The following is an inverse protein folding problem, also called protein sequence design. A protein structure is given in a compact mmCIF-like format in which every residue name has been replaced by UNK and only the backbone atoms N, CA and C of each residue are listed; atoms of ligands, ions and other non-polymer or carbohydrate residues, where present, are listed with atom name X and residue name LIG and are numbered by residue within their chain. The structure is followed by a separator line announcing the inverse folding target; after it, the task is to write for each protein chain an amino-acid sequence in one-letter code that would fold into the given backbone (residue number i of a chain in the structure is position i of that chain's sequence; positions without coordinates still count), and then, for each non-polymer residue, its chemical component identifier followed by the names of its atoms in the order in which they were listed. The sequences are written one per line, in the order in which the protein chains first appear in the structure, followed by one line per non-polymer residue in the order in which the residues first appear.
data_IF_286096306001
#
_entry.id   IF_286096306001
#
_cell.length_a   1.000
_cell.length_b   1.000
_cell.length_c   1.000
_cell.angle_alpha   90.00
_cell.angle_beta   90.00
_cell.angle_gamma   90.00
#
_symmetry.space_group_name_H-M   'P 1'
#
loop_
_entity.id
_entity.type
_entity.pdbx_description
1 polymer ?
#
# COMPACT_ATOMS: atom_id res chain seq x y z
N UNK A 1 -42.12 -1.92 -60.06
CA UNK A 1 -42.52 -3.43 -60.25
C UNK A 1 -42.70 -4.25 -59.27
N UNK A 2 -43.55 -4.66 -58.77
CA UNK A 2 -44.37 -5.79 -58.45
C UNK A 2 -43.80 -6.77 -58.67
N UNK A 3 -43.97 -7.74 -57.60
CA UNK A 3 -45.38 -8.34 -56.69
C UNK A 3 -44.60 -9.24 -56.20
N UNK A 4 -44.93 -10.35 -55.53
CA UNK A 4 -45.91 -11.12 -54.58
C UNK A 4 -45.61 -11.53 -53.69
N UNK A 5 -46.26 -11.93 -52.43
CA UNK A 5 -46.51 -13.07 -51.68
C UNK A 5 -46.85 -14.36 -52.08
N UNK A 6 -46.21 -15.45 -51.26
CA UNK A 6 -46.79 -16.57 -51.26
C UNK A 6 -46.48 -17.12 -49.59
N UNK A 7 -47.90 -17.51 -48.54
CA UNK A 7 -47.67 -17.71 -47.24
C UNK A 7 -47.99 -19.12 -47.84
N UNK A 8 -47.41 -20.48 -46.90
CA UNK A 8 -48.03 -21.72 -46.88
C UNK A 8 -47.77 -21.75 -44.95
N UNK A 9 -49.12 -21.86 -44.70
CA UNK A 9 -48.90 -22.82 -42.95
C UNK A 9 -49.24 -24.45 -43.13
N UNK A 10 -48.72 -24.94 -41.94
CA UNK A 10 -48.28 -25.97 -42.53
C UNK A 10 -48.08 -26.28 -41.10
N UNK A 11 -48.66 -27.08 -40.27
CA UNK A 11 -48.51 -27.62 -38.61
C UNK A 11 -48.06 -29.24 -38.21
N UNK A 12 -48.09 -29.06 -36.73
CA UNK A 12 -47.51 -30.28 -36.00
C UNK A 12 -46.11 -31.66 -36.33
N UNK A 13 -45.92 -31.81 -34.94
CA UNK A 13 -45.24 -32.80 -34.81
C UNK A 13 -44.36 -32.57 -33.91
N UNK A 14 -44.96 -32.84 -32.78
CA UNK A 14 -43.83 -32.86 -31.61
C UNK A 14 -43.02 -34.23 -31.23
N UNK A 15 -41.68 -34.47 -30.79
CA UNK A 15 -41.14 -35.61 -30.16
C UNK A 15 -40.03 -35.08 -29.54
N UNK A 16 -40.00 -35.22 -28.19
CA UNK A 16 -38.58 -35.04 -27.54
C UNK A 16 -37.53 -36.06 -27.76
N UNK A 17 -36.43 -35.75 -27.80
CA UNK A 17 -34.78 -36.79 -27.93
C UNK A 17 -34.10 -35.14 -27.12
N UNK A 18 -33.72 -36.00 -25.85
CA UNK A 18 -33.04 -35.45 -24.65
C UNK A 18 -31.70 -36.32 -25.43
N UNK A 19 -31.36 -34.79 -25.46
CA UNK A 19 -29.52 -34.77 -26.28
C UNK A 19 -28.64 -33.88 -25.36
N UNK A 20 -27.60 -34.29 -24.42
CA UNK A 20 -26.96 -33.85 -23.74
C UNK A 20 -25.40 -33.51 -24.42
N UNK A 21 -25.70 -31.90 -24.64
CA UNK A 21 -24.48 -31.09 -25.09
C UNK A 21 -23.71 -31.51 -24.13
N UNK A 22 -22.69 -31.45 -24.01
CA UNK A 22 -21.31 -31.31 -22.70
C UNK A 22 -20.79 -30.32 -23.79
N UNK A 23 -20.93 -28.75 -23.48
CA UNK A 23 -20.55 -27.22 -23.52
C UNK A 23 -19.49 -28.05 -22.76
N UNK A 24 -18.01 -27.13 -23.17
CA UNK A 24 -17.03 -26.76 -22.86
C UNK A 24 -16.69 -25.32 -22.92
N UNK A 25 -17.10 -25.07 -21.71
CA UNK A 25 -17.11 -23.36 -20.75
C UNK A 25 -16.08 -23.53 -20.59
N UNK A 26 -15.53 -22.40 -21.30
CA UNK A 26 -14.07 -21.95 -20.70
C UNK A 26 -14.73 -21.03 -19.62
N UNK A 27 -14.62 -21.77 -18.24
CA UNK A 27 -14.65 -21.43 -17.09
C UNK A 27 -13.30 -19.86 -16.71
N UNK A 28 -14.10 -18.65 -17.05
CA UNK A 28 -13.99 -17.35 -16.62
C UNK A 28 -13.55 -17.14 -15.39
N UNK A 29 -12.86 -17.20 -14.44
CA UNK A 29 -12.43 -17.15 -13.33
C UNK A 29 -12.52 -15.90 -13.00
N UNK A 30 -13.66 -15.38 -13.17
CA UNK A 30 -14.16 -14.28 -12.36
C UNK A 30 -14.59 -14.69 -10.64
N UNK A 31 -13.61 -14.14 -9.32
CA UNK A 31 -13.28 -14.38 -8.66
C UNK A 31 -15.04 -14.17 -7.59
N UNK A 32 -15.59 -14.59 -7.17
CA UNK A 32 -16.75 -14.47 -6.67
C UNK A 32 -16.97 -12.99 -5.41
N UNK A 33 -17.36 -12.37 -5.72
CA UNK A 33 -17.03 -10.76 -4.48
C UNK A 33 -16.99 -11.58 -3.30
N UNK A 34 -16.68 -11.02 -2.08
CA UNK A 34 -16.64 -11.56 -0.95
C UNK A 34 -18.01 -11.33 -0.11
N UNK A 35 -19.20 -12.45 -0.78
CA UNK A 35 -20.60 -12.20 -0.19
C UNK A 35 -20.45 -12.66 1.69
N UNK A 36 -20.07 -13.55 1.81
CA UNK A 36 -20.16 -13.63 3.44
C UNK A 36 -18.50 -13.91 4.24
N UNK A 37 -17.72 -12.53 4.02
CA UNK A 37 -16.86 -12.26 4.96
C UNK A 37 -17.51 -11.91 6.35
N UNK A 38 -17.51 -12.53 7.00
CA UNK A 38 -17.61 -12.64 8.58
C UNK A 38 -18.17 -10.77 9.14
N UNK A 39 -19.21 -10.39 9.49
CA UNK A 39 -20.38 -9.56 9.32
C UNK A 39 -18.97 -8.48 9.49
N UNK A 40 -18.69 -7.38 8.75
CA UNK A 40 -18.43 -6.33 8.37
C UNK A 40 -20.08 -5.60 8.67
N UNK A 41 -20.19 -4.55 9.70
CA UNK A 41 -21.96 -4.41 9.73
C UNK A 41 -22.83 -4.64 8.50
N UNK A 42 -23.45 -5.59 8.45
CA UNK A 42 -24.81 -5.57 7.62
C UNK A 42 -25.54 -4.47 7.91
N UNK A 43 -25.44 -3.64 9.34
CA UNK A 43 -26.35 -2.67 9.65
C UNK A 43 -26.35 -1.55 8.46
N UNK A 44 -27.58 -1.78 7.80
CA UNK A 44 -27.52 -0.22 7.19
C UNK A 44 -27.17 0.80 7.60
N UNK A 45 -26.76 1.99 7.17
CA UNK A 45 -26.21 3.54 7.88
C UNK A 45 -26.72 4.00 6.67
N UNK A 46 -27.77 3.81 6.42
CA UNK A 46 -28.72 5.04 5.84
C UNK A 46 -28.12 6.69 5.43
N UNK A 47 -27.75 7.19 6.99
CA UNK A 47 -26.60 8.27 7.24
C UNK A 47 -25.73 8.51 6.98
N UNK A 48 -25.28 7.55 6.44
CA UNK A 48 -23.56 7.23 5.85
C UNK A 48 -23.68 7.61 3.86
N UNK A 49 -25.03 7.50 3.59
CA UNK A 49 -24.97 7.10 1.95
C UNK A 49 -24.77 8.93 1.56
N UNK A 50 -24.49 9.73 2.36
CA UNK A 50 -24.65 11.63 1.63
C UNK A 50 -22.52 11.35 1.52
N UNK A 51 -21.70 10.46 2.31
CA UNK A 51 -20.81 10.33 1.97
C UNK A 51 -19.99 9.60 0.93
N UNK A 52 -19.07 10.49 0.55
CA UNK A 52 -17.89 9.74 -0.34
C UNK A 52 -16.44 9.49 -0.10
N UNK A 53 -15.92 8.85 0.20
CA UNK A 53 -14.72 8.76 0.92
C UNK A 53 -13.04 8.77 -0.26
N UNK A 54 -12.46 9.35 0.06
CA UNK A 54 -11.32 9.54 -0.81
C UNK A 54 -10.08 8.67 -0.16
N UNK A 55 -10.20 7.60 -0.50
CA UNK A 55 -9.02 6.86 0.02
C UNK A 55 -7.25 6.75 -1.16
N UNK A 56 -6.55 7.37 -0.15
CA UNK A 56 -4.86 8.07 -0.87
C UNK A 56 -4.01 6.24 -1.00
N UNK A 57 -4.17 5.92 -2.18
CA UNK A 57 -3.06 4.55 -2.73
C UNK A 57 -1.44 4.94 -2.93
N UNK A 58 -0.57 4.80 -2.46
CA UNK A 58 0.53 4.87 -3.09
C UNK A 58 0.92 4.11 -3.81
N UNK A 59 0.00 3.18 -4.20
CA UNK A 59 0.30 1.93 -5.42
C UNK A 59 1.18 0.66 -4.99
N UNK A 60 1.99 0.80 -3.42
CA UNK A 60 2.96 -0.65 -2.96
C UNK A 60 2.12 -1.50 -2.77
N UNK A 61 1.17 -1.06 -2.22
CA UNK A 61 0.37 -2.68 -1.82
C UNK A 61 -0.58 -2.73 -2.80
N UNK A 62 -1.38 -2.31 -3.67
CA UNK A 62 -2.32 -2.36 -4.52
C UNK A 62 -3.89 -2.13 -4.11
N UNK A 63 -3.87 -1.51 -2.58
CA UNK A 63 -5.24 -1.48 -2.04
C UNK A 63 -6.16 -1.25 -2.82
N UNK A 64 -6.31 -0.25 -4.19
CA UNK A 64 -7.15 -0.56 -5.32
C UNK A 64 -7.49 -1.11 -5.93
N UNK A 65 -6.26 -2.32 -6.68
CA UNK A 65 -7.08 -3.13 -7.05
C UNK A 65 -7.30 -4.53 -6.43
N UNK A 66 -6.92 -4.68 -5.22
CA UNK A 66 -7.41 -5.46 -3.88
C UNK A 66 -8.95 -5.14 -3.90
N UNK A 67 -9.66 -4.18 -3.65
CA UNK A 67 -10.60 -3.38 -3.21
C UNK A 67 -11.61 -3.53 -4.06
N UNK A 68 -11.24 -3.62 -5.79
CA UNK A 68 -11.76 -3.88 -6.66
C UNK A 68 -12.48 -5.60 -6.81
N UNK A 69 -11.15 -6.21 -6.99
CA UNK A 69 -11.19 -7.76 -6.95
C UNK A 69 -11.76 -8.48 -5.87
N UNK A 70 -11.88 -7.94 -4.79
CA UNK A 70 -13.15 -8.55 -3.72
C UNK A 70 -14.14 -7.81 -3.54
N UNK A 71 -14.58 -6.51 -3.93
CA UNK A 71 -15.95 -5.66 -3.78
C UNK A 71 -16.11 -5.35 -2.66
N UNK A 72 -14.89 -5.22 -1.29
CA UNK A 72 -15.29 -5.08 -0.25
C UNK A 72 -16.04 -4.33 -0.18
N UNK A 73 -15.96 -2.94 -0.90
CA UNK A 73 -17.29 -1.94 -0.89
C UNK A 73 -18.50 -2.09 -1.43
N UNK A 74 -18.93 -3.09 -2.30
CA UNK A 74 -20.44 -3.38 -2.68
C UNK A 74 -21.38 -2.95 -1.91
N UNK A 75 -21.10 -3.62 -1.30
CA UNK A 75 -22.29 -2.94 0.15
C UNK A 75 -22.49 -2.11 1.08
N UNK A 76 -21.28 -1.24 1.10
CA UNK A 76 -20.82 -0.02 1.90
C UNK A 76 -22.13 0.98 1.42
N UNK A 77 -22.70 1.31 3.00
CA UNK A 77 -23.52 2.57 2.51
C UNK A 77 -23.03 3.64 2.41
N UNK A 78 -22.23 4.03 2.00
CA UNK A 78 -21.53 5.32 1.48
C UNK A 78 -20.57 4.96 0.05
N UNK A 79 -19.78 6.07 -0.75
CA UNK A 79 -19.43 5.65 -1.99
C UNK A 79 -17.63 5.78 -1.53
N UNK A 80 -17.15 5.16 -1.92
CA UNK A 80 -15.39 4.90 -2.18
C UNK A 80 -14.85 5.55 -3.78
N UNK A 81 -13.73 6.20 -3.37
CA UNK A 81 -12.80 6.46 -4.97
C UNK A 81 -11.12 6.46 -4.24
N UNK A 82 -10.19 6.05 -4.52
CA UNK A 82 -9.28 5.94 -4.78
C UNK A 82 -8.41 7.45 -5.49
N UNK A 83 -7.41 7.71 -4.41
CA UNK A 83 -6.53 8.65 -5.21
C UNK A 83 -4.84 8.22 -5.36
N UNK A 84 -4.26 8.17 -6.56
CA UNK A 84 -3.08 7.77 -6.34
C UNK A 84 -2.06 8.36 -6.12
N UNK A 85 -1.05 8.46 -5.54
CA UNK A 85 0.03 8.84 -5.47
C UNK A 85 1.09 8.23 -5.61
N UNK A 86 2.06 8.79 -5.51
CA UNK A 86 3.73 8.48 -6.05
C UNK A 86 4.34 7.83 -5.09
N UNK A 87 4.26 8.42 -3.85
CA UNK A 87 4.79 8.13 -2.52
C UNK A 87 4.12 8.25 -1.41
N UNK A 88 4.73 8.41 -0.28
CA UNK A 88 3.78 8.65 1.06
C UNK A 88 3.70 10.14 1.23
N UNK A 89 4.57 11.15 1.11
CA UNK A 89 4.52 12.58 1.69
C UNK A 89 3.49 13.52 1.05
N UNK A 90 2.92 13.05 -0.29
CA UNK A 90 2.24 14.02 -1.45
C UNK A 90 1.00 13.49 -0.24
N UNK A 91 0.65 12.18 -0.28
CA UNK A 91 -0.39 11.69 0.68
C UNK A 91 -0.86 12.25 1.95
N UNK A 92 0.47 12.30 2.61
CA UNK A 92 0.03 12.79 3.83
C UNK A 92 -0.30 14.36 3.90
N UNK A 93 -0.20 15.43 3.02
CA UNK A 93 -0.16 16.34 1.94
C UNK A 93 -1.33 16.35 2.07
N UNK A 94 -1.88 15.59 1.28
CA UNK A 94 -3.16 15.85 1.17
C UNK A 94 -4.37 15.41 1.89
N UNK A 95 -3.75 14.34 3.38
CA UNK A 95 -4.77 13.63 3.95
C UNK A 95 -5.05 15.40 5.29
N UNK A 96 -3.87 16.02 5.31
CA UNK A 96 -3.88 17.32 5.97
C UNK A 96 -4.76 18.37 4.99
N UNK A 97 -4.85 18.47 3.84
CA UNK A 97 -5.43 19.36 2.71
C UNK A 97 -7.21 18.78 2.92
N UNK A 98 -7.70 17.71 3.46
CA UNK A 98 -8.70 17.28 3.46
C UNK A 98 -9.12 16.57 1.66
N UNK A 99 -8.18 16.46 0.76
CA UNK A 99 -8.23 16.21 -0.45
C UNK A 99 -8.80 14.32 -0.36
N UNK A 100 -8.25 13.88 0.90
CA UNK A 100 -7.97 12.48 1.17
C UNK A 100 -8.63 12.26 2.47
N UNK A 101 -9.47 11.16 2.61
CA UNK A 101 -9.99 10.93 3.99
C UNK A 101 -9.30 10.29 4.76
N UNK A 102 -8.51 9.03 3.97
CA UNK A 102 -7.83 7.87 4.26
C UNK A 102 -6.35 7.20 3.51
N UNK A 103 -5.66 7.32 4.10
CA UNK A 103 -4.58 6.69 3.49
C UNK A 103 -3.25 6.13 3.77
N UNK A 104 -2.58 4.90 3.15
CA UNK A 104 -1.37 4.21 3.71
C UNK A 104 -0.06 4.58 3.08
N UNK A 105 0.59 4.50 4.25
CA UNK A 105 1.94 5.14 4.10
C UNK A 105 2.60 4.61 4.88
N UNK A 106 4.40 4.74 4.76
CA UNK A 106 5.42 3.98 5.42
C UNK A 106 5.29 4.83 6.70
N UNK A 107 6.36 4.51 7.10
CA UNK A 107 6.75 4.65 9.10
C UNK A 107 7.30 6.73 8.97
N UNK A 108 7.83 6.61 7.93
CA UNK A 108 8.70 8.66 7.92
C UNK A 108 7.66 9.59 7.47
N UNK A 109 7.03 9.84 6.30
CA UNK A 109 5.74 10.21 6.03
C UNK A 109 5.29 10.93 6.74
N UNK A 110 4.34 10.27 8.26
CA UNK A 110 4.03 11.10 9.29
C UNK A 110 4.90 11.72 10.15
N UNK A 111 5.97 11.19 10.26
CA UNK A 111 7.23 12.04 11.11
C UNK A 111 7.77 13.18 10.34
N UNK A 112 7.86 13.39 8.89
CA UNK A 112 8.25 14.46 8.22
C UNK A 112 6.78 15.61 8.22
N UNK A 113 5.57 15.23 7.34
CA UNK A 113 4.68 15.78 8.14
C UNK A 113 3.78 16.85 9.06
N UNK A 114 4.44 15.81 10.22
CA UNK A 114 4.10 16.32 11.74
C UNK A 114 5.08 17.42 11.75
N UNK A 115 6.56 17.28 11.22
CA UNK A 115 7.45 18.24 11.36
C UNK A 115 7.39 19.54 10.31
N UNK A 116 6.31 19.19 9.45
CA UNK A 116 5.64 20.41 8.83
C UNK A 116 4.80 20.97 9.21
N UNK A 117 3.85 20.59 10.85
CA UNK A 117 2.50 20.92 11.50
C UNK A 117 1.05 20.60 9.99
N UNK A 118 1.22 19.51 9.88
CA UNK A 118 0.40 18.79 8.98
C UNK A 118 -0.81 18.64 9.72
N UNK A 119 -1.87 18.80 9.26
CA UNK A 119 -2.95 18.72 10.49
C UNK A 119 -3.79 17.01 9.73
N UNK A 120 -3.42 16.61 10.32
CA UNK A 120 -3.44 14.90 10.30
C UNK A 120 -3.58 14.45 11.45
N UNK A 121 -4.30 12.62 11.36
CA UNK A 121 -3.72 11.72 12.62
C UNK A 121 -3.65 10.41 11.83
N UNK A 122 -2.27 9.37 12.55
CA UNK A 122 -2.45 8.40 12.71
C UNK A 122 -3.23 7.49 13.06
N UNK A 123 -3.88 6.60 12.61
CA UNK A 123 -5.40 6.21 12.68
C UNK A 123 -5.71 4.48 13.01
N UNK A 124 -4.20 4.00 12.57
CA UNK A 124 -3.81 2.26 12.35
C UNK A 124 -2.67 2.12 11.94
N UNK A 125 -1.91 0.95 12.43
CA UNK A 125 -0.57 0.65 11.35
C UNK A 125 -0.90 -1.02 11.03
N UNK A 126 -0.23 -0.69 10.07
CA UNK A 126 -0.14 -2.38 9.03
C UNK A 126 1.18 -2.56 9.52
N UNK A 127 1.17 -3.99 9.91
CA UNK A 127 2.22 -4.67 10.41
C UNK A 127 2.69 -5.58 9.67
N UNK A 128 3.89 -5.86 9.27
CA UNK A 128 4.35 -7.51 8.35
C UNK A 128 4.14 -8.29 9.20
N UNK A 129 3.24 -9.72 8.64
CA UNK A 129 3.25 -10.91 8.84
C UNK A 129 4.46 -12.00 8.74
N UNK A 130 5.36 -11.22 7.60
CA UNK A 130 6.94 -11.70 7.43
C UNK A 130 8.02 -10.63 7.85
N UNK A 131 8.24 -10.84 8.64
CA UNK A 131 8.94 -9.62 9.08
C UNK A 131 10.65 -9.64 8.87
N UNK A 132 10.84 -10.80 8.50
CA UNK A 132 11.72 -11.61 7.84
C UNK A 132 12.14 -11.28 6.31
N UNK A 133 11.04 -10.67 5.28
CA UNK A 133 11.21 -10.48 4.23
C UNK A 133 11.46 -8.97 3.84
N UNK A 134 12.53 -8.17 2.98
CA UNK A 134 12.61 -6.85 2.97
C UNK A 134 11.22 -6.05 2.17
N UNK A 135 10.62 -5.39 2.57
CA UNK A 135 9.41 -4.37 1.89
C UNK A 135 10.33 -3.78 1.07
N UNK A 136 11.52 -3.43 1.82
CA UNK A 136 12.66 -1.77 0.64
C UNK A 136 13.76 -2.29 0.87
N UNK A 137 15.10 -1.76 0.17
CA UNK A 137 16.06 -2.59 0.50
C UNK A 137 16.92 -0.98 -0.48
N UNK A 138 18.11 -0.89 -0.10
CA UNK A 138 19.16 0.25 -0.39
C UNK A 138 19.72 -0.86 -1.52
N UNK A 139 19.95 -0.54 -2.67
CA UNK A 139 20.59 -1.28 -4.17
C UNK A 139 21.54 -0.56 -4.68
N UNK A 140 22.56 -1.18 -5.74
CA UNK A 140 23.74 -0.70 -6.21
C UNK A 140 23.74 -1.61 -7.57
N UNK A 141 24.21 -0.94 -8.70
CA UNK A 141 24.22 -0.96 -10.40
C UNK A 141 25.13 -2.63 -9.99
N UNK A 142 24.44 -3.30 -11.49
CA UNK A 142 25.13 -4.37 -11.65
C UNK A 142 26.99 -3.91 -12.01
N UNK A 143 27.95 -4.93 -11.21
CA UNK A 143 29.28 -4.78 -11.43
C UNK A 143 29.67 -3.68 -10.47
N UNK A 144 28.53 -3.04 -9.40
CA UNK A 144 29.02 -2.43 -8.53
C UNK A 144 30.23 -2.74 -7.12
N UNK A 145 31.18 -2.19 -6.71
CA UNK A 145 32.15 -2.97 -5.77
C UNK A 145 31.81 -2.45 -4.42
N UNK A 146 30.61 -1.85 -4.14
CA UNK A 146 30.40 -1.23 -2.93
C UNK A 146 29.46 -2.78 -2.25
N UNK A 147 30.19 -2.70 -1.23
CA UNK A 147 29.91 -4.66 -0.49
C UNK A 147 29.04 -4.44 0.85
N UNK A 148 29.13 -3.56 1.52
CA UNK A 148 28.54 -3.04 2.48
C UNK A 148 28.14 -1.86 2.71
N UNK A 149 27.13 -1.25 3.96
CA UNK A 149 26.82 -0.15 3.85
C UNK A 149 28.05 1.37 4.17
N UNK A 150 29.24 0.42 5.02
CA UNK A 150 29.87 1.69 5.20
C UNK A 150 30.46 2.18 3.58
N UNK A 151 30.99 1.56 3.05
CA UNK A 151 30.84 1.82 1.21
C UNK A 151 30.25 2.82 0.85
N UNK A 152 28.77 3.16 1.45
CA UNK A 152 28.28 4.28 0.77
C UNK A 152 29.12 5.68 1.22
N UNK A 153 30.01 5.58 2.44
CA UNK A 153 30.73 7.19 2.55
C UNK A 153 31.64 7.48 1.04
N UNK A 154 30.98 9.13 1.03
CA UNK A 154 31.22 9.82 -0.50
C UNK A 154 30.39 9.25 -1.63
N UNK A 155 29.70 8.67 -1.68
CA UNK A 155 28.64 8.00 -2.60
C UNK A 155 27.39 9.12 -2.77
N UNK A 156 26.62 8.47 -3.98
CA UNK A 156 25.04 9.23 -4.70
C UNK A 156 24.12 8.50 -4.12
N UNK A 157 23.40 8.40 -3.24
CA UNK A 157 22.23 7.83 -3.18
C UNK A 157 21.29 8.11 -3.66
N UNK A 158 20.50 7.82 -4.82
CA UNK A 158 19.06 8.34 -4.48
C UNK A 158 18.15 7.87 -3.65
N UNK A 159 17.56 8.63 -3.12
CA UNK A 159 16.03 8.57 -2.30
C UNK A 159 15.01 9.40 -2.40
N UNK A 160 13.83 8.73 -2.28
CA UNK A 160 12.14 9.61 -1.99
C UNK A 160 12.29 10.72 -0.44
N UNK A 161 12.82 11.72 -0.54
CA UNK A 161 12.46 12.74 0.76
C UNK A 161 11.57 12.29 0.90
N UNK A 162 11.64 11.99 2.82
CA UNK A 162 10.71 12.05 3.51
C UNK A 162 9.77 10.62 3.60
N UNK A 163 10.02 9.68 2.61
CA UNK A 163 10.00 8.53 2.18
C UNK A 163 10.21 7.38 3.58
N UNK A 164 9.85 6.18 3.50
CA UNK A 164 10.55 5.02 4.46
C UNK A 164 11.49 4.73 3.89
N UNK A 165 12.12 4.56 2.86
CA UNK A 165 13.72 4.76 1.38
C UNK A 165 14.26 5.49 1.96
N UNK A 166 13.57 7.05 2.71
CA UNK A 166 14.52 7.83 3.74
C UNK A 166 14.54 7.37 5.05
N UNK A 167 14.20 6.83 5.62
CA UNK A 167 14.46 6.65 7.28
C UNK A 167 15.08 5.34 6.96
N UNK A 168 15.04 4.38 5.61
CA UNK A 168 15.91 3.15 5.76
C UNK A 168 17.60 3.39 5.59
N UNK A 169 17.67 4.60 4.59
CA UNK A 169 19.01 5.01 4.49
C UNK A 169 19.97 5.75 5.22
N UNK A 170 19.18 6.40 6.14
CA UNK A 170 19.82 6.65 7.37
C UNK A 170 20.08 6.12 8.37
N UNK A 171 19.29 5.18 9.01
CA UNK A 171 18.88 4.23 9.47
C UNK A 171 20.76 2.85 9.19
N UNK A 172 20.68 2.58 7.93
CA UNK A 172 22.03 2.38 7.12
C UNK A 172 22.82 2.86 7.45
N UNK A 173 23.12 4.03 6.81
CA UNK A 173 24.38 5.20 7.25
C UNK A 173 24.82 4.55 9.19
N UNK A 174 23.68 4.96 9.40
CA UNK A 174 23.98 5.13 11.56
C UNK A 174 24.53 4.18 11.89
N UNK A 175 23.88 2.71 11.48
CA UNK A 175 24.67 1.44 12.40
C UNK A 175 26.06 0.86 11.42
N UNK A 176 26.62 1.78 10.77
CA UNK A 176 28.18 1.81 10.45
C UNK A 176 28.65 2.88 10.88
N UNK A 177 28.41 3.75 11.83
CA UNK A 177 29.02 5.28 12.30
C UNK A 177 28.77 6.54 11.40
N UNK A 178 28.22 6.27 10.08
CA UNK A 178 28.22 7.39 9.27
C UNK A 178 27.07 8.37 9.53
N UNK A 179 27.08 9.17 8.92
CA UNK A 179 25.55 10.02 9.04
C UNK A 179 25.44 10.95 7.81
N UNK A 180 24.34 11.55 7.17
CA UNK A 180 23.67 12.42 6.29
C UNK A 180 24.75 13.05 5.71
N UNK A 181 25.78 13.46 6.17
CA UNK A 181 26.72 14.37 5.88
C UNK A 181 28.69 13.86 5.42
N UNK A 182 28.32 12.33 5.61
CA UNK A 182 29.59 11.62 5.11
C UNK A 182 29.25 11.18 3.83
N UNK A 183 27.63 11.12 3.22
CA UNK A 183 27.47 10.85 1.59
C UNK A 183 26.10 11.99 1.02
N UNK A 184 26.36 11.80 -0.36
CA UNK A 184 25.49 12.56 -0.95
C UNK A 184 24.02 11.95 -1.21
N UNK A 185 23.28 12.46 -0.44
CA UNK A 185 21.71 12.29 -0.82
C UNK A 185 21.27 12.82 -1.82
N UNK A 186 20.75 11.99 -2.96
CA UNK A 186 19.74 12.81 -3.99
C UNK A 186 18.59 12.69 -4.04
N UNK A 187 17.88 13.56 -3.68
CA UNK A 187 16.52 13.97 -3.74
C UNK A 187 15.49 13.83 -5.05
N UNK A 188 15.24 12.31 -5.09
CA UNK A 188 14.58 12.67 -6.53
C UNK A 188 12.81 11.30 -6.47
N UNK A 189 12.20 11.55 -7.11
CA UNK A 189 10.66 10.61 -6.71
C UNK A 189 11.03 9.36 -7.79
N UNK A 190 10.27 8.66 -7.31
CA UNK A 190 10.64 6.90 -7.74
C UNK A 190 11.08 6.72 -9.27
N UNK A 191 10.46 7.55 -9.85
CA UNK A 191 10.78 7.36 -11.81
C UNK A 191 11.93 8.25 -12.05
N UNK A 192 12.26 9.45 -11.57
CA UNK A 192 13.61 10.42 -11.49
C UNK A 192 14.77 9.13 -11.11
N UNK A 193 14.53 8.66 -10.28
CA UNK A 193 15.52 7.99 -8.85
C UNK A 193 15.86 6.60 -9.95
N UNK A 194 14.92 5.71 -10.30
CA UNK A 194 15.08 4.49 -11.19
C UNK A 194 16.22 5.27 -12.44
N UNK A 195 15.69 6.36 -12.84
CA UNK A 195 16.67 6.59 -14.51
C UNK A 195 17.72 7.44 -13.86
N UNK A 196 17.79 7.88 -13.08
CA UNK A 196 19.36 8.24 -12.23
C UNK A 196 20.48 6.81 -11.84
N UNK A 197 19.41 5.85 -11.64
CA UNK A 197 20.08 4.66 -10.84
C UNK A 197 20.56 3.28 -12.17
N UNK A 198 19.75 3.62 -13.42
CA UNK A 198 19.97 2.99 -14.35
C UNK A 198 20.93 3.61 -15.53
N UNK A 199 21.08 4.72 -15.80
CA UNK A 199 22.01 6.10 -16.10
C UNK A 199 23.34 6.23 -15.45
N UNK A 200 23.78 5.18 -13.93
CA UNK A 200 25.18 5.85 -13.44
C UNK A 200 25.50 7.07 -12.77
N UNK A 201 24.34 8.28 -12.78
CA UNK A 201 24.52 8.96 -12.16
C UNK A 201 23.93 9.24 -10.67
N UNK A 202 23.62 7.74 -9.86
CA UNK A 202 23.75 7.80 -8.49
C UNK A 202 24.97 6.38 -8.26
N UNK A 203 25.24 6.39 -7.04
CA UNK A 203 26.05 4.63 -6.67
C UNK A 203 24.98 3.57 -6.11
N UNK A 204 24.09 4.00 -5.66
CA UNK A 204 23.20 3.73 -4.72
C UNK A 204 21.91 4.37 -5.02
N UNK A 205 20.65 3.31 -4.57
CA UNK A 205 19.14 4.08 -4.72
C UNK A 205 18.17 3.08 -3.10
N UNK A 206 18.09 3.80 -2.77
CA UNK A 206 17.26 3.07 -1.69
C UNK A 206 15.67 3.12 -1.73
N UNK A 207 14.95 2.46 -2.06
CA UNK A 207 13.68 2.10 -2.90
C UNK A 207 12.75 0.82 -2.24
N UNK A 208 11.73 0.97 -2.03
CA UNK A 208 10.56 -0.13 -1.86
C UNK A 208 10.40 -1.09 -3.30
N UNK A 209 9.87 -2.14 -2.98
CA UNK A 209 9.27 -2.73 -3.83
C UNK A 209 7.93 -2.27 -4.50
N UNK A 210 7.33 -2.48 -6.18
CA UNK A 210 7.93 -3.21 -7.04
C UNK A 210 9.42 -3.10 -7.48
N UNK A 211 9.83 -1.83 -7.22
CA UNK A 211 11.25 -1.32 -8.04
C UNK A 211 12.47 -1.74 -7.73
N UNK A 212 12.83 -2.11 -6.42
CA UNK A 212 13.59 -2.60 -5.59
C UNK A 212 13.72 -3.70 -6.56
N UNK A 213 12.34 -4.84 -6.53
CA UNK A 213 12.46 -6.27 -7.21
C UNK A 213 12.99 -6.29 -8.73
N UNK A 214 12.27 -5.49 -9.51
CA UNK A 214 12.32 -4.82 -10.84
C UNK A 214 13.99 -5.08 -11.26
N UNK A 215 14.26 -3.91 -9.84
CA UNK A 215 15.75 -3.86 -10.39
C UNK A 215 16.92 -4.84 -10.01
N UNK A 216 16.68 -5.71 -9.11
CA UNK A 216 17.41 -6.70 -8.75
C UNK A 216 17.30 -7.67 -9.67
N UNK A 217 16.48 -8.02 -10.17
CA UNK A 217 15.65 -8.90 -11.40
C UNK A 217 16.60 -8.43 -12.90
N UNK A 218 16.39 -6.93 -13.24
CA UNK A 218 17.89 -6.52 -14.04
C UNK A 218 19.16 -6.38 -13.58
N UNK A 219 20.15 -7.30 -12.20
CA UNK A 219 21.35 -7.19 -12.24
C UNK A 219 21.55 -6.28 -11.28
N UNK A 220 20.45 -5.51 -10.84
CA UNK A 220 21.27 -4.62 -9.38
C UNK A 220 21.71 -5.33 -8.52
N UNK A 221 22.20 -5.65 -7.33
CA UNK A 221 21.94 -6.15 -5.98
C UNK A 221 21.51 -5.37 -4.99
N UNK A 222 21.23 -5.81 -3.97
CA UNK A 222 20.70 -5.79 -2.87
C UNK A 222 22.18 -5.21 -1.60
N UNK A 223 22.60 -4.26 -1.40
CA UNK A 223 23.48 -3.79 -0.53
C UNK A 223 23.10 -3.76 0.93
N UNK A 224 21.78 -3.51 1.43
CA UNK A 224 21.17 -3.45 2.60
C UNK A 224 19.58 -4.08 2.58
N UNK A 225 19.43 -4.66 3.29
CA UNK A 225 17.98 -5.18 3.48
C UNK A 225 17.60 -4.33 4.35
N UNK A 226 15.91 -3.91 4.02
CA UNK A 226 14.90 -3.45 5.36
C UNK A 226 14.81 -4.24 5.73
N UNK A 227 15.50 -4.44 6.93
CA UNK A 227 14.65 -5.62 8.19
C UNK A 227 15.37 -4.57 9.32
N UNK A 228 14.45 -5.47 10.19
CA UNK A 228 14.90 -4.88 12.09
C UNK A 228 16.45 -5.09 12.00
N UNK A 229 17.23 -4.59 12.42
CA UNK A 229 16.40 -2.95 13.79
C UNK A 229 17.02 -1.72 12.69
N UNK A 230 17.11 -2.28 11.32
CA UNK A 230 17.51 -0.90 10.46
C UNK A 230 15.77 -0.44 9.78
N UNK A 231 15.20 -1.34 9.69
CA UNK A 231 13.76 -0.79 9.38
C UNK A 231 12.62 -1.70 10.28
N UNK A 232 11.78 -0.75 10.72
CA UNK A 232 10.31 -1.80 10.95
C UNK A 232 9.49 -2.70 10.39
N UNK A 233 9.39 -2.61 8.98
CA UNK A 233 8.84 -2.90 8.21
C UNK A 233 7.29 -3.26 8.33
N UNK A 234 7.33 -1.71 9.22
CA UNK A 234 5.95 -1.51 9.19
C UNK A 234 5.43 0.00 8.74
N UNK A 235 3.91 0.44 7.81
CA UNK A 235 3.27 1.32 7.26
C UNK A 235 2.39 1.34 8.71
N UNK A 236 1.50 2.85 7.75
CA UNK A 236 0.53 3.21 9.13
C UNK A 236 -0.61 3.79 8.12
N UNK A 237 -1.72 3.82 8.64
CA UNK A 237 -2.90 4.60 8.01
C UNK A 237 -2.64 5.85 8.62
N UNK A 238 -2.97 6.88 7.68
CA UNK A 238 -3.21 8.12 8.29
C UNK A 238 -4.29 8.88 7.78
N UNK A 239 -5.04 9.66 8.48
CA UNK A 239 -6.75 10.30 7.93
C UNK A 239 -6.65 11.73 8.11
N UNK A 240 -7.30 12.55 7.23
CA UNK A 240 -7.69 13.79 7.74
C UNK A 240 -8.51 14.11 9.03
N UNK A 241 -7.80 15.23 9.91
CA UNK A 241 -8.66 15.72 10.90
C UNK A 241 -9.75 16.26 10.68
N UNK A 242 -10.48 16.80 9.34
CA UNK A 242 -11.56 17.38 9.14
C UNK A 242 -12.42 15.95 9.57
N UNK A 243 -11.94 15.09 8.33
CA UNK A 243 -12.95 13.33 8.69
C UNK A 243 -13.13 13.20 9.95
N UNK A 244 -12.27 13.36 11.02
CA UNK A 244 -12.14 12.68 12.26
C UNK A 244 -13.11 13.81 13.13
N UNK A 245 -13.14 14.66 13.01
CA UNK A 245 -13.81 15.45 13.87
C UNK A 245 -15.52 15.85 13.68
N UNK A 246 -16.00 15.05 12.49
CA UNK A 246 -17.78 14.55 12.13
C UNK A 246 -17.39 13.33 12.87
N UNK A 247 -17.96 13.04 13.73
CA UNK A 247 -18.49 12.01 14.63
C UNK A 247 -19.03 10.96 13.68
N UNK A 248 -19.67 11.34 12.77
CA UNK A 248 -20.83 10.35 12.19
C UNK A 248 -19.89 9.88 10.98
N UNK A 249 -18.96 10.94 10.12
CA UNK A 249 -18.03 10.33 9.09
C UNK A 249 -17.02 9.52 9.41
N UNK A 250 -16.14 9.86 11.10
CA UNK A 250 -15.69 9.12 11.48
C UNK A 250 -15.81 7.60 11.60
N UNK A 251 -17.43 7.57 12.24
CA UNK A 251 -17.38 6.54 12.58
C UNK A 251 -17.37 5.55 10.42
N UNK A 252 -18.02 6.46 10.58
CA UNK A 252 -18.02 5.79 8.83
C UNK A 252 -16.67 5.68 8.31
N UNK A 253 -15.67 6.12 8.23
CA UNK A 253 -14.10 6.12 7.97
C UNK A 253 -13.83 4.84 9.03
N UNK A 254 -14.27 4.55 10.03
CA UNK A 254 -13.94 3.14 10.83
C UNK A 254 -14.32 1.95 10.33
N UNK A 255 -15.57 1.91 9.54
CA UNK A 255 -15.93 1.08 8.78
C UNK A 255 -15.36 0.80 7.27
N UNK A 256 -14.98 2.30 6.71
CA UNK A 256 -13.75 1.41 5.47
C UNK A 256 -12.72 1.26 5.80
N UNK A 257 -11.63 1.44 6.79
CA UNK A 257 -10.82 1.14 7.61
C UNK A 257 -10.84 -0.39 7.81
N UNK A 258 -12.03 -1.18 8.37
CA UNK A 258 -12.30 -2.41 8.69
C UNK A 258 -12.24 -3.32 7.38
N UNK A 259 -12.81 -2.60 5.95
CA UNK A 259 -13.22 -3.16 5.08
C UNK A 259 -11.90 -3.40 4.40
N UNK A 260 -10.89 -2.85 4.73
CA UNK A 260 -9.67 -2.37 3.92
C UNK A 260 -9.40 -3.17 4.55
N UNK A 261 -8.80 -3.31 6.02
CA UNK A 261 -8.32 -4.38 6.74
C UNK A 261 -8.48 -6.00 6.23
N UNK A 262 -9.79 -6.52 6.26
CA UNK A 262 -10.22 -7.26 5.55
C UNK A 262 -9.49 -7.98 4.31
N UNK A 263 -9.65 -6.72 3.18
CA UNK A 263 -9.10 -7.09 2.08
C UNK A 263 -8.27 -7.60 2.04
N UNK A 264 -7.06 -7.40 3.18
CA UNK A 264 -5.72 -7.10 3.20
C UNK A 264 -5.75 -9.07 3.77
N UNK A 265 -6.76 -9.43 4.96
CA UNK A 265 -6.73 -10.73 5.67
C UNK A 265 -6.82 -11.80 3.97
N UNK A 266 -7.72 -11.43 3.10
CA UNK A 266 -8.19 -12.49 1.70
C UNK A 266 -7.22 -12.31 1.26
N UNK A 267 -6.29 -11.48 1.20
CA UNK A 267 -4.95 -11.09 -0.11
C UNK A 267 -3.89 -12.57 0.24
N UNK A 268 -3.94 -12.42 1.94
CA UNK A 268 -2.66 -13.49 2.58
C UNK A 268 -3.19 -14.83 2.65
N UNK A 269 -4.81 -14.93 2.07
CA UNK A 269 -5.28 -16.18 1.71
C UNK A 269 -5.47 -16.77 0.60
N UNK A 270 -4.93 -15.56 -0.68
CA UNK A 270 -5.42 -15.61 -1.75
C UNK A 270 -4.11 -15.34 -2.73
N UNK A 271 -2.63 -15.01 -2.41
CA UNK A 271 -1.39 -14.34 -2.82
C UNK A 271 -1.63 -14.31 -4.29
N UNK A 272 -2.03 -15.56 -5.43
CA UNK A 272 -1.95 -15.88 -6.83
C UNK A 272 -3.09 -14.88 -7.25
N UNK A 273 -4.11 -14.66 -6.63
CA UNK A 273 -4.97 -13.80 -7.28
C UNK A 273 -5.13 -12.23 -7.01
N UNK A 274 -4.28 -12.10 -5.81
CA UNK A 274 -3.81 -10.60 -5.65
C UNK A 274 -2.50 -10.39 -6.68
N UNK A 275 -1.71 -10.86 -6.76
CA UNK A 275 -0.80 -10.91 -7.72
C UNK A 275 -1.03 -10.30 -9.05
N UNK A 276 -1.86 -11.25 -9.43
CA UNK A 276 -2.75 -10.96 -11.04
C UNK A 276 -3.16 -9.82 -10.60
N UNK A 277 -4.21 -9.39 -9.61
CA UNK A 277 -4.56 -7.90 -9.70
C UNK A 277 -3.79 -6.62 -9.61
N UNK A 278 -2.83 -6.36 -9.06
CA UNK A 278 -1.38 -5.84 -9.14
C UNK A 278 -0.52 -5.57 -10.03
N UNK A 279 -0.56 -6.93 -10.98
CA UNK A 279 -0.10 -6.61 -12.45
C UNK A 279 -1.11 -6.34 -13.64
N UNK A 280 -2.01 -6.53 -13.40
CA UNK A 280 -3.16 -5.76 -14.16
C UNK A 280 -3.38 -4.40 -14.04
N UNK A 281 -3.20 -4.00 -12.66
CA UNK A 281 -3.28 -2.69 -12.41
C UNK A 281 -1.96 -1.89 -12.92
N UNK A 282 -0.77 -2.47 -11.89
CA UNK A 282 0.54 -2.07 -12.62
C UNK A 282 0.93 -1.87 -14.15
N UNK A 283 0.02 -2.48 -14.58
CA UNK A 283 1.06 -3.03 -15.91
C UNK A 283 2.19 -3.79 -15.63
N UNK A 284 2.62 -4.48 -14.79
CA UNK A 284 4.17 -5.41 -14.37
C UNK A 284 3.84 -6.43 -14.57
N UNK A 285 4.78 -7.04 -14.60
CA UNK A 285 4.86 -8.78 -15.01
C UNK A 285 4.20 -9.23 -13.62
N UNK A 286 3.54 -10.48 -13.93
CA UNK A 286 2.86 -11.20 -13.15
C UNK A 286 4.10 -11.93 -12.14
N UNK A 287 5.29 -12.37 -11.96
CA UNK A 287 6.56 -12.60 -11.81
C UNK A 287 6.55 -11.37 -10.99
N UNK A 288 6.70 -10.31 -11.40
CA UNK A 288 7.56 -9.21 -10.50
C UNK A 288 6.31 -9.10 -9.39
N UNK A 289 4.73 -8.57 -9.72
CA UNK A 289 3.61 -8.69 -8.58
C UNK A 289 4.01 -9.68 -7.65
N UNK A 290 4.07 -11.05 -8.30
CA UNK A 290 4.46 -12.11 -7.15
C UNK A 290 5.24 -12.08 -6.18
N UNK A 291 6.83 -11.82 -6.70
CA UNK A 291 8.18 -10.99 -5.92
C UNK A 291 7.91 -10.34 -4.93
N UNK A 292 7.18 -9.38 -5.52
CA UNK A 292 6.97 -7.40 -4.95
C UNK A 292 6.22 -8.25 -3.32
N UNK A 293 4.96 -8.88 -3.76
CA UNK A 293 3.81 -9.25 -2.62
C UNK A 293 4.54 -10.21 -1.65
N UNK A 294 5.54 -10.72 -2.08
CA UNK A 294 5.90 -12.02 -0.74
C UNK A 294 6.08 -10.80 0.40
N UNK A 295 6.93 -9.46 0.77
CA UNK A 295 7.28 -9.25 1.54
C UNK A 295 5.52 -8.35 1.88
N UNK A 296 4.64 -8.15 1.22
CA UNK A 296 3.36 -7.74 1.57
C UNK A 296 2.43 -8.66 2.61
N UNK A 297 2.10 -9.16 3.30
CA UNK A 297 1.74 -10.37 3.81
C UNK A 297 1.48 -9.07 5.27
N UNK A 298 0.36 -8.67 5.34
CA UNK A 298 0.51 -7.80 6.54
C UNK A 298 -1.02 -8.06 7.68
N UNK A 299 -1.17 -7.30 8.83
CA UNK A 299 -2.28 -7.08 9.26
C UNK A 299 -2.66 -6.01 9.56
N UNK A 300 -3.33 -5.55 9.80
CA UNK A 300 -4.04 -4.00 10.72
C UNK A 300 -4.42 -4.24 12.34
N UNK A 301 -3.72 -3.43 12.71
CA UNK A 301 -4.06 -3.41 13.98
C UNK A 301 -4.10 -1.75 14.62
N UNK A 302 -4.87 -1.42 15.64
CA UNK A 302 -4.70 -0.43 16.58
C UNK A 302 -2.96 0.06 16.55
N UNK A 303 -2.72 1.26 16.85
CA UNK A 303 -1.08 1.52 17.19
C UNK A 303 -0.97 1.55 18.59
N UNK A 304 -0.07 1.34 18.89
CA UNK A 304 -0.03 0.29 20.42
C UNK A 304 1.53 1.30 20.98
N UNK A 305 1.35 1.57 22.04
CA UNK A 305 2.80 1.84 22.90
C UNK A 305 4.05 2.11 22.31
N UNK A 306 4.39 0.41 21.88
CA UNK A 306 5.21 0.04 21.45
C UNK A 306 5.28 1.12 20.28
N UNK A 307 4.89 1.23 19.20
CA UNK A 307 4.74 1.68 17.95
C UNK A 307 5.17 3.28 17.79
N UNK A 308 4.67 4.10 19.33
CA UNK A 308 4.59 5.34 18.97
C UNK A 308 6.26 5.52 19.61
N UNK A 309 6.70 4.41 20.72
CA UNK A 309 8.05 4.44 20.90
C UNK A 309 9.06 4.71 19.70
N UNK A 310 8.53 3.61 18.69
CA UNK A 310 9.74 2.86 17.89
C UNK A 310 9.48 4.49 16.79
N UNK A 311 8.44 5.02 16.41
CA UNK A 311 8.30 6.12 15.60
C UNK A 311 8.86 7.39 16.03
N UNK A 312 8.81 7.76 17.63
CA UNK A 312 9.42 8.53 18.11
C UNK A 312 11.04 8.51 18.25
N UNK A 313 11.65 7.12 18.16
CA UNK A 313 13.14 7.17 18.13
C UNK A 313 13.27 7.60 16.62
N UNK A 314 12.33 7.00 15.54
CA UNK A 314 12.62 7.48 14.00
C UNK A 314 12.29 9.20 14.10
N UNK A 315 11.69 9.48 15.00
CA UNK A 315 11.39 11.01 14.67
C UNK A 315 12.56 11.55 15.45
N UNK A 316 13.41 11.04 16.43
CA UNK A 316 14.44 12.14 16.84
C UNK A 316 15.71 11.55 16.12
N UNK A 317 15.86 10.30 15.75
CA UNK A 317 16.69 10.68 14.79
C UNK A 317 16.65 11.42 13.80
N UNK A 318 15.39 11.49 12.90
CA UNK A 318 15.42 12.63 11.41
C UNK A 318 15.50 13.81 12.24
N UNK A 319 15.47 14.25 13.29
CA UNK A 319 15.73 15.74 14.13
C UNK A 319 17.30 15.82 14.09
N UNK A 320 17.70 14.79 14.66
CA UNK A 320 19.31 14.73 15.43
C UNK A 320 20.05 14.65 13.71
N UNK A 321 19.79 14.17 12.67
CA UNK A 321 20.54 14.15 10.89
C UNK A 321 20.13 15.62 10.81
N UNK A 322 19.40 16.24 11.02
CA UNK A 322 19.15 17.72 10.52
C UNK A 322 18.02 17.29 9.29
N UNK A 323 17.20 16.36 9.04
CA UNK A 323 16.04 15.88 7.95
C UNK A 323 14.76 16.59 8.19
N UNK A 324 14.40 16.96 9.63
CA UNK A 324 13.70 17.85 10.31
C UNK A 324 13.82 18.70 11.02
N UNK A 325 13.62 20.15 10.90
CA UNK A 325 13.94 21.15 12.01
C UNK A 325 13.15 21.07 13.04
N UNK A 326 11.87 20.49 13.19
CA UNK A 326 10.60 20.65 14.67
C UNK A 326 10.87 19.40 14.91
N UNK A 327 11.09 19.33 16.51
CA UNK A 327 10.76 18.13 17.09
C UNK A 327 9.17 17.83 17.34
N UNK A 328 8.98 16.30 16.55
CA UNK A 328 7.45 15.62 16.55
C UNK A 328 7.54 15.05 17.81
N UNK A 329 5.93 15.07 17.94
CA UNK A 329 5.38 14.33 19.43
C UNK A 329 4.66 13.44 18.74
N UNK A 330 5.43 11.96 18.60
CA UNK A 330 4.38 10.91 18.14
C UNK A 330 3.02 10.44 18.42
N UNK A 331 3.05 10.35 19.82
CA UNK A 331 1.58 10.23 20.94
C UNK A 331 0.72 11.49 20.54
N UNK A 332 1.58 12.76 20.21
CA UNK A 332 0.25 13.67 19.75
C UNK A 332 -0.94 13.42 18.58
N UNK A 333 0.10 12.93 17.52
CA UNK A 333 -0.87 13.10 16.64
C UNK A 333 -1.18 11.53 15.82
N UNK A 334 -1.56 10.85 17.23
CA UNK A 334 -2.00 9.50 16.96
C UNK A 334 -3.17 9.35 17.90
N UNK A 335 -4.39 9.08 17.04
CA UNK A 335 -5.91 8.70 17.10
C UNK A 335 -6.20 7.67 16.85
N UNK A 336 -6.53 6.32 17.80
CA UNK A 336 -7.16 5.41 16.74
C UNK A 336 -8.39 5.32 16.32
N UNK A 337 -8.87 5.05 15.11
CA UNK A 337 -9.99 4.42 14.72
C UNK A 337 -10.41 3.15 15.13
N UNK A 338 -9.37 1.93 15.12
CA UNK A 338 -9.92 0.65 15.44
C UNK A 338 -10.24 0.06 17.10
N UNK A 339 -10.64 -0.21 17.47
CA UNK A 339 -10.88 -0.72 18.79
C UNK A 339 -9.69 -1.56 19.77
N UNK A 340 -9.27 -1.33 20.65
CA UNK A 340 -7.77 -1.93 21.21
C UNK A 340 -8.30 -3.30 21.65
N UNK A 341 -7.26 -4.50 20.57
CA UNK A 341 -7.29 -5.95 20.74
C UNK A 341 -7.93 -5.71 19.53
N UNK A 342 -7.98 -4.97 18.37
CA UNK A 342 -8.79 -5.25 17.08
C UNK A 342 -7.11 -6.16 16.31
N UNK A 343 -7.34 -6.71 15.59
CA UNK A 343 -6.63 -7.90 14.70
C UNK A 343 -7.12 -8.36 13.85
N UNK A 344 -6.39 -7.45 11.93
CA UNK A 344 -7.11 -8.31 11.09
C UNK A 344 -6.53 -9.50 10.68
N UNK A 345 -5.67 -10.32 11.12
CA UNK A 345 -5.19 -11.63 10.76
C UNK A 345 -5.93 -12.74 11.50
N UNK A 346 -6.96 -12.24 12.16
CA UNK A 346 -8.36 -13.04 13.38
C UNK A 346 -9.41 -13.01 12.67
N UNK A 347 -9.31 -12.01 11.65
CA UNK A 347 -10.91 -11.81 10.79
C UNK A 347 -11.18 -13.51 10.24
N UNK A 348 -12.13 -13.92 9.85
CA UNK A 348 -12.66 -15.15 8.98
C UNK A 348 -12.95 -14.26 7.85
N UNK A 349 -12.08 -14.99 6.61
CA UNK A 349 -11.98 -13.88 5.34
C UNK A 349 -12.32 -15.87 4.52
N UNK A 350 -13.45 -15.53 3.60
CA UNK A 350 -13.25 -17.05 2.68
C UNK A 350 -12.80 -16.13 1.54
#
# INVERSE_FOLDING_TARGET
MRTRTTKVIGTVGLLALAGTLVACGSESDTAAPLSNAGAASTAKHPEWSKYTFTIGDNGGDGSQALAKLTGVFDNASYKVRFARFTYGPPLVQAAASGDIDLGSVGDVPPITGAAKEYGFKVVAVNRSLTPDQAVENIIVPKGSQLKTAADLKGRRIAVPQGSSAHGLALNALKSVGLTPKDVKLVFLDPAAAATAFNTGKVDAWSIWNPQSAIAVKNGARILVKGLPPIDQTSSYYVASVTSLNDKAKRAALTDVLERLSREFAWAVKNPDKYAQALSQEQGIPLADAKTSLAAYSNRVTPVEQSDIALEQKLADAFLAAGQITKKVDVASITDNLLPAGYDSSKLKVD
#
